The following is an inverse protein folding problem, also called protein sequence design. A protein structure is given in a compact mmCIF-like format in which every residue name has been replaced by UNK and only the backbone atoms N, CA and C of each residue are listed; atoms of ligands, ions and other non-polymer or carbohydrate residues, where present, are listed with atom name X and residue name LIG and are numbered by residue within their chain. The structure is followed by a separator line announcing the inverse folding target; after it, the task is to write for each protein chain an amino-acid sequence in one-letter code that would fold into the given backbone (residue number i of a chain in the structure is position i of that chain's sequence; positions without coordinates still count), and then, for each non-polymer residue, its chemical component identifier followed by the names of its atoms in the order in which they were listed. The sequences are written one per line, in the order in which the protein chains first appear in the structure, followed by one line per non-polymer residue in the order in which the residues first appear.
data_IF_494080254885
#
_entry.id   IF_494080254885
#
_cell.length_a   1.000
_cell.length_b   1.000
_cell.length_c   1.000
_cell.angle_alpha   90.00
_cell.angle_beta   90.00
_cell.angle_gamma   90.00
#
_symmetry.space_group_name_H-M   'P 1'
#
loop_
_entity.id
_entity.type
_entity.pdbx_description
1 polymer ?
#
# COMPACT_ATOMS: atom_id res chain seq x y z
N UNK A 1 -28.48 17.50 -7.90
CA UNK A 1 -26.84 17.35 -8.15
C UNK A 1 -26.53 15.82 -9.39
N UNK A 2 -26.02 15.38 -9.92
CA UNK A 2 -25.69 14.42 -10.45
C UNK A 2 -24.77 13.63 -9.77
N UNK A 3 -24.69 12.88 -8.95
CA UNK A 3 -23.50 12.43 -8.33
C UNK A 3 -22.43 11.71 -9.51
N UNK A 4 -21.13 12.37 -9.43
CA UNK A 4 -20.18 12.07 -10.14
C UNK A 4 -20.05 10.46 -9.54
N UNK A 5 -19.98 9.69 -10.63
CA UNK A 5 -19.45 8.06 -10.05
C UNK A 5 -18.07 8.43 -9.22
N UNK A 6 -17.91 7.27 -8.27
CA UNK A 6 -16.97 7.43 -7.80
C UNK A 6 -15.91 6.29 -8.21
N UNK A 7 -14.33 6.97 -8.51
CA UNK A 7 -13.41 6.41 -9.14
C UNK A 7 -13.35 6.36 -10.72
N UNK A 8 -13.94 7.36 -11.91
CA UNK A 8 -13.53 7.50 -13.26
C UNK A 8 -12.12 7.42 -13.74
N UNK A 9 -10.96 7.92 -12.57
CA UNK A 9 -9.69 7.85 -12.57
C UNK A 9 -9.26 6.48 -12.92
N UNK A 10 -7.94 6.32 -13.61
CA UNK A 10 -7.26 5.28 -13.65
C UNK A 10 -7.19 4.79 -12.46
N UNK A 11 -7.43 3.21 -12.19
CA UNK A 11 -7.40 2.39 -10.97
C UNK A 11 -5.99 2.61 -10.43
N UNK A 12 -5.91 2.81 -9.19
CA UNK A 12 -5.26 2.85 -7.95
C UNK A 12 -4.38 1.38 -8.46
N UNK A 13 -3.26 0.99 -9.06
CA UNK A 13 -2.51 -0.26 -9.16
C UNK A 13 -1.00 -0.24 -8.93
N UNK A 14 -0.74 -1.25 -7.96
CA UNK A 14 0.53 -1.59 -7.82
C UNK A 14 1.26 -1.44 -9.09
N UNK A 15 2.58 -1.18 -8.90
CA UNK A 15 3.97 -1.31 -10.03
C UNK A 15 4.17 -2.25 -10.42
N UNK A 16 4.96 -3.18 -11.07
CA UNK A 16 4.96 -4.43 -11.61
C UNK A 16 6.36 -4.34 -11.06
N UNK A 17 7.29 -3.54 -10.33
CA UNK A 17 8.17 -3.44 -9.73
C UNK A 17 7.94 -3.71 -8.12
N UNK A 18 7.34 -3.42 -7.47
CA UNK A 18 6.35 -3.68 -6.25
C UNK A 18 5.85 -5.15 -6.59
N UNK A 19 5.02 -5.88 -7.44
CA UNK A 19 4.32 -6.97 -7.43
C UNK A 19 5.04 -7.86 -7.67
N UNK A 20 6.68 -7.41 -8.95
CA UNK A 20 7.26 -8.86 -8.58
C UNK A 20 8.74 -9.13 -6.98
N UNK A 21 8.29 -7.87 -6.65
CA UNK A 21 9.31 -7.89 -4.88
C UNK A 21 8.42 -8.44 -4.26
N UNK A 22 6.58 -8.72 -4.12
CA UNK A 22 6.15 -9.42 -3.37
C UNK A 22 5.65 -10.34 -3.71
N UNK A 23 5.64 -10.71 -5.09
CA UNK A 23 5.79 -12.46 -5.41
C UNK A 23 6.92 -13.29 -4.92
N UNK A 24 8.20 -12.35 -5.28
CA UNK A 24 9.53 -12.80 -4.18
C UNK A 24 9.67 -12.86 -3.09
N UNK A 25 8.79 -12.01 -2.42
CA UNK A 25 9.11 -12.48 -0.25
C UNK A 25 8.08 -13.26 -0.06
N UNK A 26 6.94 -13.23 -1.20
CA UNK A 26 5.93 -14.75 -0.85
C UNK A 26 6.48 -16.08 -0.71
N UNK A 27 6.86 -16.32 -1.98
CA UNK A 27 7.53 -17.39 -2.83
C UNK A 27 8.34 -17.53 -1.52
N UNK A 28 9.17 -16.80 -1.03
CA UNK A 28 10.21 -17.51 0.02
C UNK A 28 9.34 -18.08 1.41
N UNK A 29 8.16 -18.11 1.35
CA UNK A 29 7.49 -18.12 2.65
C UNK A 29 7.11 -19.64 2.01
N UNK A 30 7.21 -20.70 2.82
CA UNK A 30 6.55 -21.88 3.06
C UNK A 30 4.95 -21.91 2.96
N UNK A 31 4.08 -21.22 2.85
CA UNK A 31 2.88 -21.07 3.48
C UNK A 31 1.65 -20.67 1.89
N UNK A 32 1.40 -21.90 1.87
CA UNK A 32 0.58 -21.81 0.89
C UNK A 32 -1.15 -22.63 1.05
N UNK A 33 -2.06 -22.31 0.12
CA UNK A 33 -3.36 -22.46 0.29
C UNK A 33 -4.01 -22.54 1.21
N UNK A 34 -4.46 -23.58 1.84
CA UNK A 34 -5.35 -23.23 3.32
C UNK A 34 -4.47 -23.04 4.35
N UNK A 35 -3.72 -23.29 4.74
CA UNK A 35 -2.88 -22.85 5.95
C UNK A 35 -2.54 -21.05 5.41
N UNK A 36 -2.72 -20.62 4.53
CA UNK A 36 -2.26 -19.56 4.20
C UNK A 36 -3.86 -18.89 4.56
N UNK A 37 -4.71 -19.42 4.07
CA UNK A 37 -6.01 -18.72 4.59
C UNK A 37 -6.23 -18.46 5.75
N UNK A 38 -5.94 -19.35 6.71
CA UNK A 38 -6.16 -19.48 8.29
C UNK A 38 -5.29 -19.16 8.42
N UNK A 39 -3.98 -18.44 7.96
CA UNK A 39 -2.90 -17.57 8.72
C UNK A 39 -3.66 -16.16 8.64
N UNK A 40 -4.04 -15.68 7.52
CA UNK A 40 -4.87 -14.42 6.91
C UNK A 40 -5.96 -14.45 8.13
N UNK A 41 -7.37 -15.73 7.95
CA UNK A 41 -8.12 -15.46 8.85
C UNK A 41 -7.48 -15.01 10.37
N UNK A 42 -7.07 -15.71 10.59
CA UNK A 42 -6.14 -15.57 12.54
C UNK A 42 -5.73 -13.66 12.67
N UNK A 43 -4.66 -13.59 11.38
CA UNK A 43 -4.47 -12.32 11.93
C UNK A 43 -5.04 -11.21 11.56
N UNK A 44 -6.38 -11.70 10.74
CA UNK A 44 -7.73 -10.85 10.38
C UNK A 44 -8.74 -10.29 11.41
N UNK A 45 -8.59 -11.53 12.56
CA UNK A 45 -9.14 -11.81 13.84
C UNK A 45 -8.26 -10.77 14.92
N UNK A 46 -7.24 -10.77 14.64
CA UNK A 46 -5.90 -9.57 15.62
C UNK A 46 -6.53 -8.27 15.69
N UNK A 47 -6.50 -7.78 14.02
CA UNK A 47 -6.98 -6.85 13.28
C UNK A 47 -8.11 -5.96 14.09
N UNK A 48 -9.25 -7.12 14.24
CA UNK A 48 -10.23 -6.64 14.60
C UNK A 48 -10.98 -7.21 15.81
N UNK A 49 -11.73 -8.21 16.06
CA UNK A 49 -12.05 -8.50 17.26
C UNK A 49 -11.65 -8.89 18.32
N UNK A 50 -10.22 -9.28 17.98
CA UNK A 50 -9.47 -9.86 19.09
C UNK A 50 -8.07 -9.09 19.58
N UNK A 51 -8.21 -7.82 18.96
CA UNK A 51 -7.46 -6.40 18.84
C UNK A 51 -6.56 -6.36 20.16
N UNK A 52 -7.38 -6.48 21.39
CA UNK A 52 -6.25 -6.03 22.53
C UNK A 52 -5.37 -7.48 22.87
N UNK A 53 -5.51 -8.28 21.86
CA UNK A 53 -4.35 -9.29 22.20
C UNK A 53 -3.69 -9.55 21.00
N UNK A 54 -3.25 -8.68 20.11
CA UNK A 54 -2.80 -8.23 18.91
C UNK A 54 -0.88 -8.12 19.82
N UNK A 55 0.05 -8.82 19.74
CA UNK A 55 1.24 -8.64 19.98
C UNK A 55 2.11 -7.04 19.53
N UNK A 56 2.93 -6.48 20.21
CA UNK A 56 3.76 -5.34 19.52
C UNK A 56 4.60 -5.85 17.95
N UNK A 57 5.06 -7.26 18.07
CA UNK A 57 5.91 -7.35 17.70
C UNK A 57 4.95 -8.71 16.61
N UNK A 58 4.00 -8.74 16.50
CA UNK A 58 3.48 -9.63 15.21
C UNK A 58 3.61 -10.08 14.21
N UNK A 59 4.48 -9.30 13.33
CA UNK A 59 5.06 -9.76 12.55
C UNK A 59 6.53 -10.65 12.61
N UNK A 60 6.72 -11.23 14.09
CA UNK A 60 7.62 -12.07 14.42
C UNK A 60 7.50 -13.50 14.02
N UNK A 61 5.88 -13.50 14.49
CA UNK A 61 5.79 -14.65 13.74
C UNK A 61 5.55 -15.19 12.38
N UNK A 62 6.07 -15.73 11.87
CA UNK A 62 5.82 -16.47 10.44
C UNK A 62 4.92 -16.74 9.60
N UNK A 63 3.69 -16.68 10.28
CA UNK A 63 2.25 -17.32 9.92
C UNK A 63 1.65 -16.07 9.60
N UNK A 64 1.98 -14.94 10.67
CA UNK A 64 1.70 -13.48 10.87
C UNK A 64 2.23 -13.01 9.69
N UNK A 65 3.20 -12.77 9.45
CA UNK A 65 4.32 -12.28 8.33
C UNK A 65 3.73 -13.06 7.42
N UNK A 66 3.16 -13.87 7.06
CA UNK A 66 2.95 -14.73 5.44
C UNK A 66 2.15 -14.09 5.20
N UNK A 67 0.96 -14.29 5.82
CA UNK A 67 -0.53 -13.36 6.39
C UNK A 67 -0.43 -12.25 5.50
N UNK A 68 0.62 -11.14 6.28
CA UNK A 68 0.63 -10.02 6.53
C UNK A 68 1.09 -9.68 4.79
N UNK A 69 1.98 -10.66 4.52
CA UNK A 69 2.56 -9.87 3.05
C UNK A 69 1.90 -10.56 1.60
N UNK A 70 1.50 -11.70 1.65
CA UNK A 70 0.33 -12.44 1.25
C UNK A 70 -1.07 -11.65 0.84
N UNK A 71 -1.57 -11.18 1.91
CA UNK A 71 -3.02 -10.80 1.65
C UNK A 71 -2.98 -8.77 2.02
N UNK A 72 -2.53 -8.44 3.46
CA UNK A 72 -3.03 -7.25 3.66
C UNK A 72 -2.18 -6.23 3.41
N UNK A 73 -1.19 -6.67 3.16
CA UNK A 73 -0.01 -5.73 2.69
C UNK A 73 0.18 -4.93 0.98
N UNK A 74 -0.61 -5.78 -0.28
CA UNK A 74 -1.28 -5.77 -1.22
C UNK A 74 -2.62 -4.52 -1.70
N UNK A 75 -3.46 -5.59 -0.19
CA UNK A 75 -4.34 -4.72 -0.43
C UNK A 75 -4.63 -3.69 -0.02
N UNK A 76 -3.72 -3.16 0.94
CA UNK A 76 -4.10 -1.84 2.03
C UNK A 76 -2.71 -0.96 1.17
N UNK A 77 -1.78 -1.52 0.36
CA UNK A 77 -0.69 -0.57 -0.44
C UNK A 77 -1.94 0.11 -1.34
N UNK A 78 -2.60 -0.61 -2.50
CA UNK A 78 -3.92 -0.05 -3.39
C UNK A 78 -5.27 0.40 -2.70
N UNK A 79 -5.47 0.55 -1.44
CA UNK A 79 -6.34 0.94 -0.90
C UNK A 79 -5.63 2.49 -0.75
N UNK A 80 -4.81 2.87 -0.34
CA UNK A 80 -4.06 3.87 0.35
C UNK A 80 -3.68 4.87 -1.15
N UNK A 81 -3.25 4.18 -2.18
CA UNK A 81 -3.54 4.53 -3.51
C UNK A 81 -4.38 5.11 -4.07
N UNK A 82 -5.82 4.64 -3.71
CA UNK A 82 -7.07 5.26 -4.23
C UNK A 82 -6.89 6.35 -3.40
N UNK A 83 -7.08 6.42 -2.50
CA UNK A 83 -6.92 8.03 -1.25
C UNK A 83 -6.07 8.80 -2.06
N UNK A 84 -4.39 8.66 -2.26
CA UNK A 84 -3.92 9.50 -2.74
C UNK A 84 -4.22 10.37 -4.66
N UNK A 85 -4.62 9.33 -5.09
CA UNK A 85 -5.37 9.64 -6.38
C UNK A 85 -6.57 10.86 -6.24
N UNK A 86 -7.24 11.20 -4.99
CA UNK A 86 -7.99 12.16 -4.87
C UNK A 86 -7.27 13.29 -4.49
N UNK A 87 -6.21 13.29 -3.86
CA UNK A 87 -5.88 14.63 -3.50
C UNK A 87 -5.38 15.70 -4.56
N UNK A 88 -5.37 16.97 -4.36
CA UNK A 88 -5.78 17.97 -5.83
C UNK A 88 -4.40 18.36 -5.91
N UNK A 89 -4.24 18.12 -7.54
CA UNK A 89 -2.82 18.08 -8.69
C UNK A 89 -2.78 19.59 -8.14
N UNK A 90 -3.57 20.89 -7.43
CA UNK A 90 -2.99 21.79 -7.72
C UNK A 90 -2.17 22.01 -6.28
N UNK A 91 -0.56 22.38 -7.08
CA UNK A 91 0.48 22.88 -6.51
C UNK A 91 0.26 24.27 -6.12
N UNK A 92 -0.41 24.87 -6.44
CA UNK A 92 -1.02 26.32 -6.53
C UNK A 92 -0.02 26.92 -4.88
N UNK A 93 0.12 26.27 -3.93
CA UNK A 93 0.41 26.67 -2.75
C UNK A 93 2.11 25.80 -2.64
N UNK A 94 2.71 25.46 -3.36
CA UNK A 94 3.95 25.12 -3.36
C UNK A 94 4.80 26.31 -3.54
N UNK A 95 5.61 26.85 -2.68
CA UNK A 95 7.20 27.34 -3.09
C UNK A 95 7.58 26.15 -3.92
N UNK A 96 8.15 26.88 -4.65
CA UNK A 96 8.86 25.92 -6.02
C UNK A 96 10.11 25.25 -5.47
N UNK A 97 10.42 25.81 -4.68
CA UNK A 97 12.37 25.64 -4.04
C UNK A 97 11.84 24.51 -2.91
N UNK A 98 10.70 24.00 -2.20
CA UNK A 98 10.59 23.02 -0.78
C UNK A 98 10.02 21.61 -1.34
N UNK A 99 11.94 20.70 -1.24
CA UNK A 99 10.85 19.34 -1.37
C UNK A 99 9.57 18.72 -0.39
N UNK A 100 8.93 17.85 -1.09
CA UNK A 100 7.99 17.05 -0.34
C UNK A 100 8.56 16.46 0.92
N UNK A 101 8.14 16.65 1.95
CA UNK A 101 8.64 16.23 3.21
C UNK A 101 7.15 15.42 3.79
N UNK A 102 6.75 14.09 4.25
CA UNK A 102 6.09 13.44 4.77
C UNK A 102 6.23 12.99 5.73
N UNK A 103 5.57 12.63 6.73
CA UNK A 103 5.56 12.28 8.22
C UNK A 103 4.86 11.00 8.41
N UNK A 104 5.16 9.51 8.04
CA UNK A 104 4.04 8.78 8.65
C UNK A 104 4.09 8.03 10.09
N UNK A 105 3.25 8.52 10.91
CA UNK A 105 2.29 8.33 11.99
C UNK A 105 2.11 7.26 12.24
N UNK A 106 2.75 5.99 12.92
CA UNK A 106 1.88 4.61 13.41
C UNK A 106 2.08 3.88 11.99
N UNK A 107 2.92 4.40 11.43
CA UNK A 107 3.68 3.82 9.98
C UNK A 107 3.65 1.73 9.74
N UNK A 108 3.94 1.56 11.02
CA UNK A 108 3.65 0.06 11.49
C UNK A 108 4.88 -1.17 10.47
N UNK A 109 4.78 -1.66 9.32
CA UNK A 109 5.64 -2.23 8.41
C UNK A 109 6.13 -1.42 7.67
N UNK A 110 5.79 -0.33 7.51
CA UNK A 110 5.96 1.26 6.22
C UNK A 110 5.01 0.93 5.05
N UNK A 111 3.35 0.16 5.45
CA UNK A 111 2.82 0.42 4.17
C UNK A 111 2.06 1.60 3.78
N UNK A 112 2.02 2.37 4.84
CA UNK A 112 1.67 3.73 3.90
C UNK A 112 2.79 4.60 2.77
N UNK A 113 3.99 4.46 3.92
CA UNK A 113 5.47 4.81 3.07
C UNK A 113 5.68 4.06 1.92
N UNK A 114 5.35 3.00 1.53
CA UNK A 114 5.22 2.19 0.44
C UNK A 114 4.44 2.28 -0.46
N UNK A 115 3.21 2.75 -0.25
CA UNK A 115 1.87 3.12 -1.17
C UNK A 115 2.38 4.71 -1.68
N UNK A 116 3.09 5.30 -1.06
CA UNK A 116 3.23 6.55 -1.49
C UNK A 116 4.52 6.57 -2.31
N UNK A 117 5.33 6.19 -2.25
CA UNK A 117 6.52 5.69 -3.19
C UNK A 117 6.35 4.66 -4.31
N UNK A 118 5.40 4.20 -4.33
CA UNK A 118 4.82 3.36 -5.61
C UNK A 118 4.25 4.43 -6.20
N UNK A 119 2.89 4.99 -5.91
CA UNK A 119 2.08 6.38 -6.57
C UNK A 119 3.30 6.87 -7.07
N UNK A 120 3.98 7.84 -6.76
CA UNK A 120 4.97 9.05 -7.10
C UNK A 120 5.49 8.31 -8.19
N UNK A 121 6.29 7.28 -7.78
CA UNK A 121 6.74 6.19 -9.19
C UNK A 121 6.10 6.96 -10.26
N UNK A 122 4.99 6.01 -10.21
CA UNK A 122 4.05 6.25 -11.55
C UNK A 122 3.48 7.68 -11.83
N UNK A 123 3.46 8.62 -10.82
CA UNK A 123 3.45 9.77 -11.37
C UNK A 123 4.50 10.40 -12.23
N UNK A 124 5.71 10.69 -11.48
CA UNK A 124 6.88 10.68 -12.46
C UNK A 124 7.29 10.15 -13.58
N UNK A 125 6.87 9.19 -13.87
CA UNK A 125 6.74 8.18 -15.29
C UNK A 125 5.34 9.00 -16.57
N UNK A 126 4.37 9.50 -15.63
CA UNK A 126 3.57 10.17 -16.20
C UNK A 126 3.33 11.84 -16.88
N UNK A 127 4.32 12.32 -15.82
CA UNK A 127 5.22 13.39 -16.08
C UNK A 127 6.24 12.99 -16.81
N UNK A 128 7.00 12.27 -17.02
CA UNK A 128 8.49 12.12 -17.87
C UNK A 128 8.31 11.78 -19.38
N UNK A 129 6.65 11.55 -19.51
CA UNK A 129 6.40 10.94 -21.46
C UNK A 129 6.27 12.77 -22.33
N UNK A 130 5.91 14.22 -21.09
CA UNK A 130 5.79 15.01 -21.41
C UNK A 130 7.05 16.13 -21.43
N UNK A 131 8.69 15.77 -20.68
CA UNK A 131 9.43 16.54 -21.23
C UNK A 131 10.34 15.72 -21.88
N UNK A 132 10.39 15.56 -23.56
CA UNK A 132 11.30 15.30 -24.41
C UNK A 132 11.45 16.61 -24.57
N UNK A 133 13.27 16.81 -24.08
CA UNK A 133 14.31 17.73 -24.60
C UNK A 133 13.75 18.67 -25.97
#
# INVERSE_FOLDING_TARGET
MPMQPFNEKKPAALSSEVLKVLARVTSDRDLSGHALAQAVVNLSRLFTTARPSLPIRYLDDPNHAAAYFSYFLPVNLSKIQVLLDELPNDNSTETPDRPMAVLDLGCGPGTGALALLDWLWHRSRLCGAGRMI
#
